data_IF_631819558961
#
_entry.id   IF_631819558961
#
_cell.length_a   1.000
_cell.length_b   1.000
_cell.length_c   1.000
_cell.angle_alpha   90.00
_cell.angle_beta   90.00
_cell.angle_gamma   90.00
#
_symmetry.space_group_name_H-M   'P 1'
#
loop_
_entity.id
_entity.type
_entity.pdbx_description
1 polymer ?
#
# COMPACT_ATOMS: atom_id res chain seq x y z
N UNK A 1 -0.29 -1.91 -36.93
CA UNK A 1 0.26 -0.80 -36.41
C UNK A 1 0.82 -0.09 -37.81
N UNK A 2 0.66 1.56 -38.11
CA UNK A 2 1.83 1.99 -38.72
C UNK A 2 3.55 2.05 -38.62
N UNK A 3 3.95 2.92 -39.27
CA UNK A 3 5.54 2.74 -38.87
C UNK A 3 5.67 3.95 -37.55
N UNK A 4 4.88 5.20 -37.91
CA UNK A 4 5.24 5.78 -36.64
C UNK A 4 4.89 5.06 -34.99
N UNK A 5 3.70 4.79 -34.88
CA UNK A 5 3.17 3.89 -33.88
C UNK A 5 4.30 2.95 -33.61
N UNK A 6 4.64 1.93 -34.70
CA UNK A 6 5.80 1.36 -34.30
C UNK A 6 7.20 1.54 -33.94
N UNK A 7 7.68 3.04 -33.89
CA UNK A 7 8.87 3.55 -33.63
C UNK A 7 8.37 4.44 -31.93
N UNK A 8 7.08 4.69 -31.58
CA UNK A 8 6.88 4.97 -30.70
C UNK A 8 6.56 3.83 -29.44
N UNK A 9 6.24 2.68 -30.16
CA UNK A 9 6.10 1.15 -29.30
C UNK A 9 7.47 0.73 -28.92
N UNK A 10 8.21 0.85 -30.19
CA UNK A 10 9.72 0.51 -29.93
C UNK A 10 10.49 1.63 -28.86
N UNK A 11 10.25 2.76 -28.57
CA UNK A 11 10.68 4.30 -27.53
C UNK A 11 10.48 3.59 -26.29
N UNK A 12 8.81 3.71 -26.04
CA UNK A 12 8.52 2.61 -25.46
C UNK A 12 8.82 1.44 -24.59
N UNK A 13 8.86 0.93 -25.13
CA UNK A 13 9.72 -0.62 -24.43
C UNK A 13 11.20 -0.31 -24.48
N UNK A 14 11.96 0.67 -24.91
CA UNK A 14 13.33 0.72 -24.67
C UNK A 14 13.39 1.72 -23.04
N UNK A 15 12.05 2.48 -22.75
CA UNK A 15 11.68 3.33 -21.33
C UNK A 15 11.51 2.02 -20.64
N UNK A 16 10.63 1.52 -20.48
CA UNK A 16 10.44 0.02 -19.81
C UNK A 16 11.31 -0.40 -19.38
N UNK A 17 12.25 -1.09 -20.33
CA UNK A 17 13.70 -1.78 -19.93
C UNK A 17 14.75 -1.21 -19.46
N UNK A 18 14.84 0.40 -19.66
CA UNK A 18 15.45 1.14 -18.81
C UNK A 18 14.74 1.17 -17.36
N UNK A 19 13.90 0.82 -17.10
CA UNK A 19 13.41 1.04 -15.36
C UNK A 19 12.65 2.21 -15.39
N UNK A 20 12.47 3.65 -16.53
CA UNK A 20 11.19 4.51 -16.87
C UNK A 20 9.96 3.68 -17.15
N UNK A 21 9.24 3.13 -15.95
CA UNK A 21 7.96 2.62 -16.23
C UNK A 21 6.80 3.60 -16.63
N UNK A 22 6.88 5.00 -15.86
CA UNK A 22 5.71 5.38 -16.12
C UNK A 22 5.67 6.07 -17.67
N UNK A 23 6.80 6.62 -17.77
CA UNK A 23 6.96 7.39 -19.26
C UNK A 23 6.63 6.03 -19.77
N UNK A 24 6.92 4.56 -20.10
CA UNK A 24 6.49 4.12 -20.83
C UNK A 24 5.23 3.86 -20.93
N UNK A 25 4.57 3.80 -19.79
CA UNK A 25 3.30 3.54 -19.65
C UNK A 25 1.87 4.76 -20.34
N UNK A 26 2.67 5.79 -19.75
CA UNK A 26 2.40 7.07 -20.81
C UNK A 26 2.23 7.17 -22.16
N UNK A 27 3.33 6.61 -22.76
CA UNK A 27 3.25 6.26 -24.49
C UNK A 27 2.35 5.24 -24.60
N UNK A 28 2.65 4.47 -24.12
CA UNK A 28 1.58 2.92 -23.96
C UNK A 28 0.18 3.24 -24.23
N UNK A 29 -0.29 4.34 -23.03
CA UNK A 29 -1.63 4.73 -23.63
C UNK A 29 -2.23 5.71 -24.16
N UNK A 30 -1.02 6.75 -24.61
CA UNK A 30 -0.75 7.64 -25.92
C UNK A 30 -1.67 6.16 -27.40
N UNK A 31 -0.19 5.26 -27.21
CA UNK A 31 -0.96 4.48 -28.62
C UNK A 31 -2.47 3.91 -28.49
N UNK A 32 -2.53 3.48 -27.01
CA UNK A 32 -3.65 2.65 -27.06
C UNK A 32 -5.06 3.62 -28.32
N UNK A 33 -4.86 4.98 -27.63
CA UNK A 33 -5.53 5.71 -27.73
C UNK A 33 -5.90 5.52 -29.64
N UNK A 34 -5.18 5.58 -30.40
CA UNK A 34 -4.61 5.57 -32.11
C UNK A 34 -4.94 4.38 -32.45
N UNK A 35 -4.93 3.10 -31.62
CA UNK A 35 -4.48 1.46 -31.91
C UNK A 35 -4.65 0.62 -30.68
N UNK A 36 -5.64 -0.45 -31.40
CA UNK A 36 -6.02 -1.50 -30.24
C UNK A 36 -5.17 -2.43 -30.33
N UNK A 37 -4.25 -2.83 -30.95
CA UNK A 37 -2.72 -3.69 -31.26
C UNK A 37 -3.14 -4.48 -29.98
N UNK A 38 -2.87 -6.09 -29.94
CA UNK A 38 -2.72 -6.44 -28.53
C UNK A 38 -1.96 -6.14 -28.03
N UNK A 39 -0.64 -6.35 -28.75
CA UNK A 39 0.60 -6.45 -28.10
C UNK A 39 0.82 -4.41 -27.17
N UNK A 40 -0.18 -3.64 -27.88
CA UNK A 40 0.12 -2.77 -26.62
C UNK A 40 -0.64 -3.04 -25.45
N UNK A 41 -2.21 -3.75 -25.37
CA UNK A 41 -2.62 -3.93 -24.12
C UNK A 41 -1.55 -5.05 -23.21
N UNK A 42 -0.95 -5.72 -23.70
CA UNK A 42 -0.03 -6.92 -22.97
C UNK A 42 1.18 -5.97 -22.62
N UNK A 43 1.72 -4.71 -22.86
CA UNK A 43 2.75 -3.84 -22.80
C UNK A 43 1.97 -3.22 -21.65
N UNK A 44 0.83 -2.47 -21.90
CA UNK A 44 0.07 -1.79 -21.17
C UNK A 44 -0.01 -2.72 -19.33
N UNK A 45 -0.83 -3.95 -19.62
CA UNK A 45 -0.90 -4.95 -18.52
C UNK A 45 0.37 -5.04 -17.56
N UNK A 46 1.48 -5.52 -18.49
CA UNK A 46 2.61 -5.60 -17.33
C UNK A 46 3.68 -4.66 -16.77
N UNK A 47 3.41 -3.35 -17.61
CA UNK A 47 3.71 -2.47 -17.11
C UNK A 47 2.69 -1.26 -16.05
N UNK A 48 1.78 -1.31 -15.66
CA UNK A 48 1.08 -0.85 -15.02
C UNK A 48 1.28 -1.06 -13.60
N UNK A 49 1.31 -0.13 -12.70
CA UNK A 49 1.11 -0.32 -11.06
C UNK A 49 0.05 -0.33 -10.90
N UNK A 50 -0.74 -0.29 -11.21
CA UNK A 50 -2.31 -0.03 -10.81
C UNK A 50 -3.28 -1.95 -11.47
N UNK A 51 -3.11 -2.72 -10.02
CA UNK A 51 -3.93 -4.20 -10.75
C UNK A 51 -4.79 -4.35 -10.98
N UNK A 52 -5.93 -2.83 -11.03
CA UNK A 52 -7.27 -2.87 -11.51
C UNK A 52 -7.25 -2.29 -12.94
N UNK A 53 -6.13 -1.21 -13.52
CA UNK A 53 -6.09 -1.40 -14.68
C UNK A 53 -5.74 -3.08 -15.62
N UNK A 54 -4.40 -3.31 -14.82
CA UNK A 54 -3.57 -4.35 -15.44
C UNK A 54 -4.33 -5.81 -15.54
N UNK A 55 -5.71 -5.54 -14.65
CA UNK A 55 -6.98 -6.56 -14.84
C UNK A 55 -8.01 -6.29 -16.25
N UNK A 56 -8.01 -5.28 -16.13
CA UNK A 56 -9.06 -4.75 -17.24
C UNK A 56 -8.19 -4.80 -18.59
N UNK A 57 -7.38 -4.59 -18.65
CA UNK A 57 -6.07 -4.93 -19.85
C UNK A 57 -6.32 -6.25 -20.26
N UNK A 58 -6.02 -7.53 -19.38
CA UNK A 58 -5.91 -8.72 -19.16
C UNK A 58 -7.52 -9.17 -19.41
N UNK A 59 -8.59 -8.58 -19.15
CA UNK A 59 -9.92 -8.45 -19.54
C UNK A 59 -10.31 -8.76 -21.09
N UNK A 60 -9.85 -7.66 -21.84
CA UNK A 60 -10.20 -7.53 -22.77
C UNK A 60 -9.43 -7.57 -23.41
N UNK A 61 -8.06 -8.27 -23.55
CA UNK A 61 -7.07 -9.52 -23.85
C UNK A 61 -7.83 -10.52 -24.29
N UNK A 62 -8.67 -11.34 -23.01
CA UNK A 62 -8.71 -12.27 -23.21
C UNK A 62 -10.37 -12.33 -24.27
N UNK A 63 -10.92 -11.24 -24.24
CA UNK A 63 -12.17 -11.33 -25.12
C UNK A 63 -11.63 -10.68 -26.46
N UNK A 64 -10.72 -10.15 -27.04
CA UNK A 64 -10.03 -10.02 -28.49
C UNK A 64 -9.36 -11.74 -28.73
N UNK A 65 -8.50 -12.15 -27.82
CA UNK A 65 -7.88 -13.51 -28.33
C UNK A 65 -8.18 -13.96 -27.02
N UNK A 66 -8.91 -15.27 -27.04
CA UNK A 66 -9.28 -16.04 -25.73
C UNK A 66 -7.83 -17.07 -25.52
N UNK A 67 -7.51 -17.64 -26.99
CA UNK A 67 -6.27 -18.86 -26.99
C UNK A 67 -5.23 -18.03 -27.16
N UNK A 68 -4.38 -16.78 -26.29
CA UNK A 68 -3.04 -16.61 -27.14
C UNK A 68 -2.47 -16.61 -25.72
N UNK A 69 -1.13 -17.46 -26.51
CA UNK A 69 0.19 -18.04 -25.90
C UNK A 69 0.29 -17.57 -24.54
N UNK A 70 0.13 -16.11 -24.31
CA UNK A 70 0.72 -15.67 -23.50
C UNK A 70 -0.04 -14.93 -22.41
N UNK A 71 -1.35 -15.28 -22.65
CA UNK A 71 -2.57 -14.72 -21.64
C UNK A 71 -2.09 -15.63 -20.36
N UNK A 72 -1.61 -16.53 -20.22
CA UNK A 72 -1.75 -17.80 -19.11
C UNK A 72 -0.29 -16.92 -18.18
N UNK A 73 0.24 -17.15 -18.79
CA UNK A 73 1.90 -16.57 -18.11
C UNK A 73 1.33 -14.45 -17.41
N UNK A 74 0.62 -13.95 -18.06
CA UNK A 74 0.23 -12.37 -18.00
C UNK A 74 -0.87 -12.74 -16.68
N UNK A 75 -1.77 -13.86 -16.15
CA UNK A 75 -2.36 -13.98 -14.98
C UNK A 75 -1.69 -14.81 -14.40
N UNK A 76 -0.39 -15.47 -14.33
CA UNK A 76 0.45 -15.54 -13.13
C UNK A 76 1.05 -14.33 -12.67
N UNK A 77 1.86 -13.55 -13.85
CA UNK A 77 2.30 -12.33 -13.07
C UNK A 77 1.65 -11.28 -12.20
N UNK A 78 0.12 -11.07 -13.02
CA UNK A 78 -0.60 -10.70 -12.26
C UNK A 78 -1.02 -10.90 -10.44
N UNK A 79 -1.34 -12.17 -10.46
CA UNK A 79 -1.60 -13.11 -9.80
C UNK A 79 -0.26 -12.62 -8.63
N UNK A 80 0.93 -12.79 -8.96
CA UNK A 80 2.44 -12.72 -8.19
C UNK A 80 2.29 -11.15 -8.06
N UNK A 81 2.09 -10.41 -8.87
CA UNK A 81 2.12 -8.51 -8.41
C UNK A 81 0.99 -8.06 -7.11
N UNK A 82 0.08 -8.86 -7.75
CA UNK A 82 -1.22 -8.87 -6.50
C UNK A 82 -1.01 -9.73 -4.92
N UNK A 83 0.07 -10.89 -5.01
CA UNK A 83 0.20 -11.77 -3.57
C UNK A 83 2.05 -10.47 -3.41
N UNK A 84 2.86 -10.25 -4.29
CA UNK A 84 4.00 -9.24 -3.97
C UNK A 84 3.10 -8.06 -3.17
N UNK A 85 2.31 -7.30 -3.34
CA UNK A 85 1.63 -6.18 -2.88
C UNK A 85 1.43 -6.33 -1.65
N UNK A 86 1.23 -7.58 -1.59
CA UNK A 86 -0.07 -8.42 0.00
C UNK A 86 0.81 -9.09 0.95
N UNK A 87 2.12 -9.06 0.70
CA UNK A 87 3.11 -9.98 1.38
C UNK A 87 3.90 -9.23 2.45
N UNK A 88 3.92 -7.81 2.44
CA UNK A 88 4.38 -7.11 3.36
C UNK A 88 3.50 -7.02 4.64
N UNK A 89 2.71 -7.20 4.32
CA UNK A 89 1.92 -7.23 5.62
C UNK A 89 1.55 -8.58 6.44
N UNK A 90 1.78 -8.62 8.00
CA UNK A 90 1.79 -9.86 8.99
C UNK A 90 0.38 -10.86 8.09
N UNK A 91 0.46 -12.19 7.85
CA UNK A 91 -0.62 -13.13 8.04
C UNK A 91 -1.08 -13.20 9.39
N UNK A 92 -2.55 -12.81 9.74
CA UNK A 92 -3.00 -13.08 10.85
C UNK A 92 -3.41 -14.78 10.27
N UNK A 93 -4.68 -14.84 12.00
CA UNK A 93 -5.37 -16.42 11.77
C UNK A 93 -6.09 -15.83 10.21
N UNK A 94 -6.56 -17.40 9.73
CA UNK A 94 -7.61 -17.53 8.87
C UNK A 94 -9.10 -17.23 9.95
N UNK A 95 -9.63 -16.16 9.26
CA UNK A 95 -11.18 -15.70 9.62
C UNK A 95 -11.81 -15.64 8.92
N UNK A 96 -13.73 -16.47 9.70
CA UNK A 96 -14.52 -16.30 8.48
C UNK A 96 -14.48 -14.82 8.29
N UNK A 97 -15.06 -14.39 6.94
CA UNK A 97 -15.34 -12.86 6.49
C UNK A 97 -16.70 -12.87 6.73
N UNK A 98 -17.31 -11.97 7.62
CA UNK A 98 -18.77 -11.99 8.03
C UNK A 98 -19.50 -10.65 6.22
N UNK A 99 -18.91 -10.37 5.74
CA UNK A 99 -19.46 -10.09 4.53
C UNK A 99 -19.28 -11.07 3.25
N UNK A 100 -18.43 -11.39 2.92
CA UNK A 100 -17.72 -12.51 1.48
C UNK A 100 -18.26 -13.79 1.79
N UNK A 101 -18.14 -14.42 3.34
CA UNK A 101 -18.54 -15.69 3.78
C UNK A 101 -17.13 -16.58 3.54
N UNK A 102 -16.29 -15.96 2.73
CA UNK A 102 -15.18 -16.81 2.25
C UNK A 102 -13.87 -16.84 3.26
N UNK A 103 -13.36 -18.24 3.70
CA UNK A 103 -12.32 -18.34 4.92
C UNK A 103 -10.83 -17.82 3.82
N UNK A 104 -10.36 -16.97 4.80
CA UNK A 104 -9.02 -15.95 4.35
C UNK A 104 -8.39 -15.69 5.32
N UNK A 105 -6.86 -15.44 4.77
CA UNK A 105 -5.71 -15.29 6.18
C UNK A 105 -6.43 -13.82 6.29
N UNK A 106 -6.56 -13.59 7.52
CA UNK A 106 -6.91 -11.83 7.79
C UNK A 106 -5.57 -11.01 7.63
N UNK A 107 -5.80 -10.21 6.97
CA UNK A 107 -4.33 -9.19 6.94
C UNK A 107 -4.15 -8.20 8.17
N UNK A 108 -3.34 -7.86 8.82
CA UNK A 108 -2.62 -7.31 9.91
C UNK A 108 -2.55 -5.77 9.47
N UNK A 109 -3.40 -4.88 8.87
CA UNK A 109 -2.91 -3.35 8.80
C UNK A 109 -2.46 -3.21 10.00
N UNK A 110 -1.30 -2.95 10.50
CA UNK A 110 -0.30 -1.80 11.73
C UNK A 110 -0.85 -0.38 11.30
N UNK A 111 -2.26 0.12 11.92
CA UNK A 111 -1.89 1.91 11.60
C UNK A 111 -1.70 2.51 12.79
N UNK A 112 -0.64 3.93 12.60
CA UNK A 112 -0.47 4.28 13.92
C UNK A 112 -1.78 5.13 14.54
N UNK A 113 -2.07 4.78 15.70
CA UNK A 113 -3.38 5.54 16.16
C UNK A 113 -3.36 6.78 16.52
N UNK A 114 -3.88 7.99 15.69
CA UNK A 114 -4.12 9.05 15.88
C UNK A 114 -4.39 9.86 17.24
N UNK A 115 -5.03 8.51 17.87
CA UNK A 115 -4.80 9.33 19.43
C UNK A 115 -3.56 9.07 20.36
N UNK A 116 -3.08 7.86 19.51
CA UNK A 116 -1.88 7.61 20.22
C UNK A 116 -0.74 9.06 19.79
N UNK A 117 -0.84 9.73 18.93
CA UNK A 117 -0.05 10.67 18.44
C UNK A 117 -0.48 12.53 19.30
N UNK A 118 -2.04 12.21 19.25
CA UNK A 118 -2.54 13.41 20.07
C UNK A 118 -2.43 13.38 21.80
N UNK A 119 -2.11 12.51 22.40
CA UNK A 119 -1.84 12.01 23.49
C UNK A 119 -0.55 11.95 23.99
N UNK A 120 0.50 11.83 22.75
CA UNK A 120 2.31 12.45 22.57
C UNK A 120 2.28 13.64 23.02
N UNK A 121 1.97 14.05 21.85
CA UNK A 121 1.82 15.68 21.93
C UNK A 121 1.23 16.53 23.10
N UNK A 122 0.43 16.17 24.16
CA UNK A 122 -0.36 16.30 25.18
C UNK A 122 0.92 16.64 25.95
N UNK A 123 1.22 14.97 26.40
CA UNK A 123 2.61 15.44 27.66
C UNK A 123 3.80 15.68 27.37
N UNK A 124 4.00 15.62 25.71
CA UNK A 124 4.67 16.28 25.25
C UNK A 124 5.11 17.91 25.63
N UNK A 125 3.65 18.71 25.49
CA UNK A 125 3.37 20.31 25.65
C UNK A 125 3.71 20.33 26.70
N UNK A 126 3.29 19.58 28.27
CA UNK A 126 3.55 19.46 29.44
C UNK A 126 4.83 19.52 29.93
N UNK A 127 5.83 18.30 29.54
CA UNK A 127 6.89 18.09 29.91
C UNK A 127 7.95 19.49 29.37
N UNK A 128 7.94 20.53 28.12
CA UNK A 128 8.18 21.37 27.78
C UNK A 128 8.00 22.64 28.49
N UNK A 129 6.98 22.70 29.19
CA UNK A 129 6.19 23.70 30.01
C UNK A 129 7.23 23.81 31.16
N UNK A 130 7.39 22.74 32.03
CA UNK A 130 8.14 21.79 33.31
C UNK A 130 9.57 22.57 32.86
N UNK A 131 10.11 22.08 31.86
CA UNK A 131 11.14 22.64 31.21
C UNK A 131 12.09 24.09 31.22
N UNK A 132 10.64 25.22 31.29
CA UNK A 132 10.31 26.35 31.08
C UNK A 132 10.53 27.07 32.07
N UNK A 133 10.08 26.21 33.44
CA UNK A 133 9.62 26.88 34.93
C UNK A 133 11.15 27.13 35.28
N UNK A 134 10.97 28.67 36.43
CA UNK A 134 12.05 28.90 36.95
C UNK A 134 12.39 27.88 38.14
N UNK A 135 13.56 27.20 37.67
CA UNK A 135 13.91 26.11 38.98
C UNK A 135 14.65 26.73 40.29
N UNK A 136 14.12 26.94 41.23
CA UNK A 136 14.78 27.16 42.56
C UNK A 136 15.93 26.37 42.30
N UNK A 137 16.88 26.12 43.50
CA UNK A 137 17.85 25.52 43.58
C UNK A 137 17.13 24.17 44.18
N UNK A 138 16.22 24.15 45.52
CA UNK A 138 16.16 23.15 46.07
C UNK A 138 15.38 22.39 45.23
N UNK A 139 14.71 22.75 44.72
CA UNK A 139 13.60 22.03 43.65
C UNK A 139 14.22 20.73 42.49
N UNK A 140 15.28 21.09 42.33
CA UNK A 140 15.74 20.70 40.49
C UNK A 140 15.97 19.19 40.69
N UNK A 141 15.95 18.23 41.86
CA UNK A 141 15.68 17.23 41.96
C UNK A 141 14.11 16.38 41.79
N UNK A 142 13.48 16.83 42.41
CA UNK A 142 11.77 16.81 41.82
C UNK A 142 11.66 17.08 40.54
N UNK A 143 11.90 17.67 39.93
CA UNK A 143 11.56 18.35 38.42
C UNK A 143 12.45 17.96 37.88
N UNK A 144 13.26 17.06 37.69
CA UNK A 144 13.91 16.39 37.07
C UNK A 144 12.98 14.81 37.28
N UNK A 145 12.69 13.84 37.84
CA UNK A 145 12.05 12.91 38.05
C UNK A 145 11.11 13.24 37.95
N UNK A 146 9.78 14.21 37.82
CA UNK A 146 8.64 14.71 37.20
C UNK A 146 9.15 14.81 35.52
N UNK A 147 9.93 15.38 35.03
CA UNK A 147 10.10 15.24 33.89
C UNK A 147 10.74 14.19 33.27
N UNK A 148 11.06 12.98 33.74
CA UNK A 148 11.24 11.83 33.14
C UNK A 148 9.91 11.27 32.90
N UNK A 149 9.18 11.44 34.36
CA UNK A 149 8.02 10.49 34.48
C UNK A 149 6.75 10.31 33.25
N UNK A 150 6.90 12.13 33.05
CA UNK A 150 5.67 12.57 31.91
C UNK A 150 6.27 12.01 30.42
N UNK A 151 7.77 11.88 30.20
CA UNK A 151 7.91 11.64 29.07
C UNK A 151 7.92 9.87 28.79
N UNK A 152 8.62 9.41 30.07
CA UNK A 152 7.95 7.60 30.46
C UNK A 152 6.63 7.55 30.03
N UNK A 153 5.63 7.99 30.56
CA UNK A 153 3.88 8.17 30.56
C UNK A 153 3.15 8.46 29.04
N UNK A 154 4.12 9.43 28.56
CA UNK A 154 3.89 9.64 27.23
C UNK A 154 3.86 8.71 26.17
N UNK A 155 5.44 8.00 25.95
CA UNK A 155 6.00 6.61 25.08
C UNK A 155 5.22 5.79 25.62
N UNK A 156 4.85 5.16 26.63
CA UNK A 156 3.51 4.32 27.13
C UNK A 156 2.51 4.29 26.73
N UNK A 157 2.14 5.24 26.70
CA UNK A 157 0.62 5.41 26.10
C UNK A 157 0.74 6.01 24.51
N UNK A 158 1.83 6.44 23.76
CA UNK A 158 1.90 5.55 22.62
C UNK A 158 2.20 4.36 22.18
N UNK A 159 2.84 3.43 23.24
CA UNK A 159 3.01 1.91 22.39
C UNK A 159 1.95 1.67 22.71
N UNK A 160 0.83 1.98 23.80
CA UNK A 160 -0.20 0.77 24.41
C UNK A 160 -1.71 1.04 23.38
N UNK A 161 -1.62 2.10 22.21
CA UNK A 161 -2.61 2.68 21.26
C UNK A 161 -2.01 2.47 20.07
N UNK A 162 -1.45 1.02 19.56
CA UNK A 162 -1.47 0.59 18.58
C UNK A 162 -2.81 -0.35 18.17
N UNK A 163 -3.73 -0.09 18.09
CA UNK A 163 -4.62 -0.51 17.06
C UNK A 163 -4.93 -1.47 15.77
N UNK A 164 -4.58 -2.76 16.41
CA UNK A 164 -4.39 -3.69 15.20
C UNK A 164 -5.60 -3.54 14.56
N UNK A 165 -5.71 -3.45 13.40
CA UNK A 165 -7.29 -3.92 12.15
C UNK A 165 -7.07 -4.73 11.36
N UNK A 166 -7.90 -5.50 10.89
CA UNK A 166 -7.69 -6.95 10.61
C UNK A 166 -8.37 -6.88 9.03
N UNK A 167 -8.31 -6.51 8.27
CA UNK A 167 -8.31 -6.55 6.61
C UNK A 167 -8.99 -7.83 6.06
N UNK A 168 -9.97 -8.47 5.33
CA UNK A 168 -10.35 -9.34 5.25
C UNK A 168 -8.96 -9.48 3.47
N UNK A 169 -9.07 -10.76 3.40
CA UNK A 169 -8.13 -11.10 1.97
C UNK A 169 -8.39 -10.79 0.83
N UNK A 170 -9.70 -11.10 1.02
CA UNK A 170 -10.34 -11.81 -0.38
C UNK A 170 -11.15 -10.39 -1.10
N UNK A 171 -12.22 -9.97 0.11
CA UNK A 171 -12.70 -8.55 0.25
C UNK A 171 -12.29 -6.82 0.05
N UNK A 172 -11.51 -7.24 0.97
CA UNK A 172 -11.06 -5.93 1.64
C UNK A 172 -11.75 -5.56 2.61
N UNK A 173 -12.70 -6.06 3.46
CA UNK A 173 -13.23 -5.19 3.90
C UNK A 173 -12.72 -5.29 5.45
N UNK A 174 -13.37 -4.16 6.48
CA UNK A 174 -12.17 -4.28 8.14
C UNK A 174 -13.52 -5.31 8.83
N UNK A 175 -12.65 -5.96 9.26
CA UNK A 175 -13.41 -6.52 10.37
C UNK A 175 -13.06 -6.21 11.73
N UNK A 176 -14.10 -5.43 12.02
CA UNK A 176 -13.54 -4.93 13.11
C UNK A 176 -14.49 -5.91 14.78
N UNK A 177 -14.28 -6.95 14.60
CA UNK A 177 -15.04 -8.11 15.63
C UNK A 177 -15.10 -9.12 15.33
N UNK A 178 -13.31 -9.71 15.68
CA UNK A 178 -12.70 -10.84 16.35
C UNK A 178 -12.61 -10.96 17.61
N UNK A 179 -14.01 -11.07 18.44
CA UNK A 179 -14.23 -10.99 19.30
C UNK A 179 -13.27 -13.06 20.04
#
# INVERSE_FOLDING_TARGET
>A
MNDVDLNVYRHAQALANSGQMSLALQMFRELRSHNSDIEILFAIATTTPNPVEAREMIDMIRNLQPYHPQLAQLETLHKQKIQGAYTADPIGPTLLCPYCQQRTPARIKSRISTGGWVWFAVFFMIFLCFLWAPTTADNMKNMEIAAFFFLGVGIVGMLLIHKRIYICGSCGSKITDAH
#
